data_IF_915197092695
#
_entry.id   IF_915197092695
#
_cell.length_a   1.000
_cell.length_b   1.000
_cell.length_c   1.000
_cell.angle_alpha   90.00
_cell.angle_beta   90.00
_cell.angle_gamma   90.00
#
_symmetry.space_group_name_H-M   'P 1'
#
loop_
_entity.id
_entity.type
_entity.pdbx_description
1 polymer ?
#
# COMPACT_ATOMS: atom_id res chain seq x y z
N UNK A 1 22.10 -5.57 23.14
CA UNK A 1 21.08 -6.59 23.48
C UNK A 1 19.96 -6.69 23.51
N UNK A 2 18.75 -5.54 24.63
CA UNK A 2 17.90 -5.06 25.03
C UNK A 2 16.90 -4.53 24.13
N UNK A 3 17.35 -3.64 22.63
CA UNK A 3 16.90 -3.91 21.60
C UNK A 3 16.76 -4.80 20.80
N UNK A 4 17.35 -5.49 20.37
CA UNK A 4 17.94 -6.92 19.51
C UNK A 4 16.08 -7.60 19.99
N UNK A 5 16.44 -7.75 21.74
CA UNK A 5 15.24 -9.00 22.39
C UNK A 5 13.62 -8.26 22.14
N UNK A 6 13.62 -7.03 22.30
CA UNK A 6 12.28 -6.01 22.16
C UNK A 6 11.90 -6.51 20.72
N UNK A 7 12.94 -6.14 19.82
CA UNK A 7 12.42 -6.21 18.55
C UNK A 7 12.25 -7.86 17.84
N UNK A 8 12.57 -8.85 18.49
CA UNK A 8 12.40 -9.90 18.33
C UNK A 8 10.86 -10.36 18.68
N UNK A 9 10.98 -10.05 19.62
CA UNK A 9 9.47 -10.07 20.55
C UNK A 9 7.97 -9.65 20.01
N UNK A 10 8.83 -8.25 19.36
CA UNK A 10 7.46 -7.48 18.67
C UNK A 10 7.10 -8.56 17.44
N UNK A 11 8.03 -8.76 16.96
CA UNK A 11 7.84 -9.79 15.70
C UNK A 11 7.44 -10.85 15.99
N UNK A 12 7.38 -11.65 16.84
CA UNK A 12 6.88 -13.04 17.15
C UNK A 12 5.33 -12.64 17.85
N UNK A 13 5.07 -11.72 18.35
CA UNK A 13 3.66 -11.45 18.59
C UNK A 13 3.05 -10.42 17.53
N UNK A 14 3.58 -10.25 16.49
CA UNK A 14 2.73 -9.65 15.10
C UNK A 14 2.65 -10.78 14.34
N UNK A 15 3.20 -12.12 14.48
CA UNK A 15 3.74 -13.01 13.42
C UNK A 15 2.09 -14.08 14.16
N UNK A 16 2.73 -14.29 15.62
CA UNK A 16 1.25 -14.34 16.33
C UNK A 16 0.12 -13.77 15.92
N UNK A 17 -0.43 -12.73 16.08
CA UNK A 17 -1.30 -11.99 15.90
C UNK A 17 -2.33 -12.51 14.48
N UNK A 18 -1.16 -12.07 13.43
CA UNK A 18 -1.70 -12.47 11.76
C UNK A 18 -2.00 -14.21 11.61
N UNK A 19 -1.20 -14.85 12.64
CA UNK A 19 -1.50 -16.26 12.60
C UNK A 19 -2.96 -17.08 13.24
N UNK A 20 -3.02 -16.02 14.76
CA UNK A 20 -4.32 -15.73 14.73
C UNK A 20 -5.58 -15.75 14.50
N UNK A 21 -5.22 -14.15 13.37
CA UNK A 21 -6.16 -13.85 12.64
C UNK A 21 -6.56 -14.54 11.35
N UNK A 22 -5.27 -14.90 11.08
CA UNK A 22 -5.56 -15.92 9.79
C UNK A 22 -6.32 -17.24 9.88
N UNK A 23 -5.73 -18.25 11.12
CA UNK A 23 -5.70 -19.63 11.17
C UNK A 23 -6.65 -19.70 12.46
N UNK A 24 -6.76 -18.66 13.25
CA UNK A 24 -7.48 -18.81 14.51
C UNK A 24 -9.02 -18.68 14.02
N UNK A 25 -9.57 -20.23 14.97
CA UNK A 25 -11.16 -20.42 14.63
C UNK A 25 -12.00 -19.15 15.77
N UNK A 26 -11.96 -17.96 14.98
CA UNK A 26 -12.79 -16.84 15.30
C UNK A 26 -14.07 -17.73 14.93
N UNK A 27 -14.70 -17.85 16.03
CA UNK A 27 -15.94 -18.68 16.05
C UNK A 27 -17.52 -18.07 15.32
N UNK A 28 -18.03 -18.62 14.49
CA UNK A 28 -19.17 -18.66 14.00
C UNK A 28 -19.44 -17.16 13.00
N UNK A 29 -19.04 -17.83 11.49
CA UNK A 29 -19.77 -16.75 10.48
C UNK A 29 -19.12 -15.79 9.94
N UNK A 30 -18.50 -15.58 9.58
CA UNK A 30 -17.27 -14.51 9.43
C UNK A 30 -16.66 -14.94 7.41
N UNK A 31 -17.99 -14.62 6.40
CA UNK A 31 -17.61 -14.43 5.31
C UNK A 31 -16.69 -13.59 4.85
N UNK A 32 -15.42 -13.96 5.67
CA UNK A 32 -14.44 -13.51 4.83
C UNK A 32 -13.99 -14.81 3.92
N UNK A 33 -13.96 -14.99 2.45
CA UNK A 33 -13.47 -15.27 1.62
C UNK A 33 -12.22 -14.55 0.72
N UNK A 34 -11.35 -15.79 1.20
CA UNK A 34 -9.96 -15.65 1.35
C UNK A 34 -9.17 -14.89 -0.30
N UNK A 35 -10.29 -15.58 -1.38
CA UNK A 35 -10.46 -14.93 -2.50
C UNK A 35 -10.73 -12.91 -2.79
N UNK A 36 -11.17 -13.02 -2.17
CA UNK A 36 -11.33 -11.36 -2.00
C UNK A 36 -10.28 -10.60 -1.03
N UNK A 37 -10.01 -11.46 0.03
CA UNK A 37 -8.71 -10.65 0.39
C UNK A 37 -7.26 -10.66 -0.77
N UNK A 38 -6.98 -11.95 -0.99
CA UNK A 38 -6.58 -12.09 -2.09
C UNK A 38 -6.47 -11.11 -3.39
N UNK A 39 -7.79 -11.05 -3.45
CA UNK A 39 -7.68 -9.87 -4.91
C UNK A 39 -7.77 -8.92 -4.62
N UNK A 40 -7.65 -8.37 -3.20
CA UNK A 40 -7.71 -6.80 -2.86
C UNK A 40 -6.12 -6.66 -2.88
N UNK A 41 -5.41 -7.63 -2.25
CA UNK A 41 -3.88 -7.16 -2.18
C UNK A 41 -3.12 -7.46 -3.45
N UNK A 42 -3.62 -8.11 -4.42
CA UNK A 42 -3.36 -8.13 -6.06
C UNK A 42 -3.54 -6.65 -6.63
N UNK A 43 -4.98 -6.29 -6.00
CA UNK A 43 -4.96 -5.00 -6.62
C UNK A 43 -4.15 -4.05 -6.18
N UNK A 44 -3.90 -3.68 -4.77
CA UNK A 44 -2.92 -3.07 -4.57
C UNK A 44 -1.55 -2.89 -5.40
N UNK A 45 -1.33 -4.41 -5.34
CA UNK A 45 0.04 -4.40 -5.45
C UNK A 45 0.22 -4.02 -7.51
N UNK A 46 -0.90 -4.42 -7.98
CA UNK A 46 -0.93 -3.42 -9.52
C UNK A 46 -0.97 -1.95 -9.26
N UNK A 47 -1.62 -1.78 -8.40
CA UNK A 47 -1.80 -0.09 -8.35
C UNK A 47 -0.64 0.33 -8.07
N UNK A 48 0.13 0.27 -6.68
CA UNK A 48 1.81 0.21 -6.61
C UNK A 48 2.60 0.18 -7.24
N UNK A 49 2.99 -0.99 -8.38
CA UNK A 49 4.00 -1.02 -9.45
C UNK A 49 3.51 -0.14 -10.40
N UNK A 50 2.50 0.14 -10.97
CA UNK A 50 1.85 1.09 -12.32
C UNK A 50 2.36 2.04 -11.62
N UNK A 51 2.19 2.94 -9.88
CA UNK A 51 2.39 4.41 -10.19
C UNK A 51 3.95 4.56 -9.93
N UNK A 52 4.81 3.12 -9.37
CA UNK A 52 5.96 3.23 -9.09
C UNK A 52 6.63 3.37 -10.46
N UNK A 53 6.31 2.27 -11.06
CA UNK A 53 6.75 2.77 -12.54
C UNK A 53 6.49 4.05 -13.31
N UNK A 54 5.47 4.67 -13.33
CA UNK A 54 5.15 5.69 -13.52
C UNK A 54 6.32 7.36 -12.96
N UNK A 55 6.38 7.24 -11.84
CA UNK A 55 7.42 7.59 -11.37
C UNK A 55 8.51 7.42 -10.82
N UNK A 56 9.25 6.46 -11.85
CA UNK A 56 10.51 6.16 -12.18
C UNK A 56 10.67 6.38 -13.20
N UNK A 57 10.14 6.87 -14.35
CA UNK A 57 10.00 7.57 -15.67
C UNK A 57 10.12 9.06 -15.48
N UNK A 58 9.36 9.41 -14.53
CA UNK A 58 8.86 10.94 -14.10
C UNK A 58 10.44 11.41 -13.41
N UNK A 59 10.92 10.67 -12.44
CA UNK A 59 12.24 11.45 -11.71
C UNK A 59 13.19 11.16 -12.74
N UNK A 60 13.53 11.16 -14.05
CA UNK A 60 14.36 11.43 -15.17
C UNK A 60 13.90 12.61 -15.58
N UNK A 61 12.91 13.31 -15.68
CA UNK A 61 12.27 14.75 -15.47
C UNK A 61 12.66 15.72 -14.63
N UNK A 62 13.14 14.94 -13.35
CA UNK A 62 13.21 16.12 -11.93
C UNK A 62 12.01 16.36 -11.34
N UNK A 63 11.00 15.17 -11.78
CA UNK A 63 9.50 15.43 -11.03
C UNK A 63 9.37 14.95 -9.66
N UNK A 64 10.30 14.43 -9.17
CA UNK A 64 10.25 13.25 -7.85
C UNK A 64 11.12 13.18 -6.99
N UNK A 65 11.59 13.94 -6.49
CA UNK A 65 13.37 13.96 -5.70
C UNK A 65 13.54 14.93 -5.12
N UNK A 66 13.12 15.69 -4.41
CA UNK A 66 13.80 16.20 -3.11
C UNK A 66 14.26 15.74 -2.31
N UNK A 67 15.20 15.76 -1.82
CA UNK A 67 15.70 15.76 -0.34
C UNK A 67 16.70 16.91 -0.66
N UNK A 68 16.78 17.29 0.70
CA UNK A 68 17.32 18.92 1.08
C UNK A 68 17.08 20.22 -0.07
N UNK A 69 16.00 20.17 -0.93
CA UNK A 69 15.85 20.91 -1.64
C UNK A 69 17.05 20.63 -2.95
N UNK A 70 17.61 19.80 -3.43
CA UNK A 70 18.52 19.49 -4.37
C UNK A 70 17.84 18.18 -4.85
N UNK A 71 18.37 18.02 -6.60
CA UNK A 71 17.74 16.86 -7.01
C UNK A 71 19.02 15.82 -7.38
N UNK A 72 18.45 15.04 -6.72
CA UNK A 72 19.86 13.97 -6.34
C UNK A 72 19.70 12.85 -6.95
N UNK A 73 20.91 12.78 -8.37
CA UNK A 73 21.62 12.09 -9.27
C UNK A 73 21.88 10.23 -8.77
N UNK A 74 20.43 9.95 -8.29
CA UNK A 74 20.79 8.59 -8.02
C UNK A 74 21.01 7.18 -8.98
N UNK A 75 21.35 6.19 -8.80
CA UNK A 75 21.80 5.34 -9.60
C UNK A 75 20.32 4.65 -9.95
N UNK A 76 20.17 4.22 -11.41
CA UNK A 76 18.89 3.93 -11.73
C UNK A 76 18.37 2.99 -10.62
N UNK A 77 18.98 1.95 -10.11
CA UNK A 77 18.04 0.51 -9.39
C UNK A 77 17.88 1.57 -7.90
N UNK A 78 18.22 2.47 -7.07
CA UNK A 78 17.96 3.49 -6.73
C UNK A 78 16.70 4.30 -6.68
N UNK A 79 16.60 4.77 -7.68
CA UNK A 79 15.97 5.79 -8.36
C UNK A 79 14.57 4.57 -8.35
N UNK A 80 14.88 3.97 -8.42
CA UNK A 80 13.17 2.64 -8.86
C UNK A 80 12.87 2.47 -7.28
N UNK A 81 13.48 2.10 -6.18
CA UNK A 81 12.98 1.89 -4.91
C UNK A 81 12.78 2.66 -4.31
N UNK A 82 13.21 4.42 -4.47
CA UNK A 82 12.46 5.38 -3.83
C UNK A 82 11.37 5.75 -4.48
N UNK A 83 11.19 5.64 -5.84
CA UNK A 83 9.82 5.40 -6.64
C UNK A 83 8.75 4.71 -6.31
N UNK A 84 9.19 3.27 -5.64
CA UNK A 84 8.43 1.92 -5.13
C UNK A 84 7.71 2.61 -3.39
N UNK A 85 9.04 2.98 -3.09
CA UNK A 85 8.62 3.26 -1.51
C UNK A 85 7.33 4.67 -1.52
N UNK A 86 8.10 5.72 -2.79
CA UNK A 86 6.90 7.29 -2.62
C UNK A 86 5.32 6.67 -3.38
N UNK A 87 5.44 5.42 -4.45
CA UNK A 87 3.93 5.04 -4.23
C UNK A 87 3.05 4.68 -2.99
N UNK A 88 4.30 3.21 -2.90
CA UNK A 88 3.62 2.63 -1.58
C UNK A 88 3.10 3.76 -0.27
N UNK A 89 3.83 4.90 0.11
CA UNK A 89 3.42 5.44 0.96
C UNK A 89 2.42 6.49 0.75
N UNK A 90 2.51 6.61 -0.37
CA UNK A 90 1.05 7.86 -1.24
C UNK A 90 -0.61 6.86 -1.36
N UNK A 91 0.06 5.75 -2.09
CA UNK A 91 -1.10 4.45 -1.77
C UNK A 91 -1.56 4.43 -0.08
N UNK A 92 -1.21 3.92 0.67
CA UNK A 92 -1.06 3.83 1.86
C UNK A 92 -1.70 5.00 3.11
N UNK A 93 -1.36 6.21 2.07
CA UNK A 93 -2.00 7.45 2.88
C UNK A 93 -1.20 7.81 3.88
N UNK A 94 0.16 7.05 3.91
CA UNK A 94 1.26 7.49 5.10
C UNK A 94 1.62 8.79 4.84
N UNK A 95 2.40 9.10 3.52
CA UNK A 95 2.68 10.55 3.54
C UNK A 95 3.70 10.66 4.15
N UNK A 96 4.96 10.34 4.50
CA UNK A 96 6.08 10.44 5.42
C UNK A 96 6.44 12.09 5.27
N UNK A 97 6.53 12.41 4.08
CA UNK A 97 7.21 13.46 3.34
C UNK A 97 8.60 13.74 2.98
N UNK A 98 9.74 12.80 3.12
CA UNK A 98 11.06 12.53 2.51
C UNK A 98 10.81 12.52 1.52
N UNK A 99 10.05 12.33 0.38
CA UNK A 99 9.79 12.04 -0.59
C UNK A 99 8.68 12.79 -1.61
N UNK A 100 9.22 14.39 -2.10
CA UNK A 100 7.62 14.57 -2.24
C UNK A 100 7.69 15.22 -3.86
N UNK A 101 6.90 15.16 -4.26
CA UNK A 101 6.54 15.05 -5.44
C UNK A 101 6.61 16.73 -6.11
N UNK A 102 6.59 17.18 -7.42
CA UNK A 102 6.56 18.47 -7.88
C UNK A 102 5.79 18.73 -9.06
N UNK A 103 5.49 19.95 -9.47
CA UNK A 103 5.22 20.03 -10.94
C UNK A 103 3.46 19.34 -10.88
N UNK A 104 3.49 18.73 -12.30
CA UNK A 104 2.68 17.44 -12.09
C UNK A 104 2.48 16.54 -11.54
N UNK A 105 3.71 16.35 -11.09
CA UNK A 105 3.76 15.05 -10.22
C UNK A 105 2.81 14.65 -9.23
N UNK A 106 2.56 16.36 -8.83
CA UNK A 106 1.33 16.41 -8.05
C UNK A 106 -0.17 15.75 -7.82
N UNK A 107 -0.03 15.99 -9.11
CA UNK A 107 -1.76 15.61 -9.40
C UNK A 107 -1.71 13.81 -9.45
N UNK A 108 -0.73 13.57 -10.07
CA UNK A 108 -0.41 12.18 -9.76
C UNK A 108 -0.46 11.43 -8.84
N UNK A 109 0.20 12.15 -7.80
CA UNK A 109 0.05 11.50 -6.12
C UNK A 109 -1.17 11.74 -5.72
N UNK A 110 -1.97 12.76 -5.68
CA UNK A 110 -3.77 12.98 -5.67
C UNK A 110 -4.42 11.92 -5.84
N UNK A 111 -3.94 11.70 -6.97
CA UNK A 111 -4.73 10.47 -7.87
C UNK A 111 -4.85 9.38 -7.09
N UNK A 112 -3.49 8.99 -7.07
CA UNK A 112 -2.54 7.44 -6.22
C UNK A 112 -3.31 7.43 -4.86
N UNK A 113 -3.54 8.58 -4.08
CA UNK A 113 -3.64 8.77 -2.86
C UNK A 113 -5.28 8.41 -2.49
N UNK A 114 -6.41 9.28 -3.63
CA UNK A 114 -7.37 8.62 -3.89
C UNK A 114 -7.69 7.29 -4.21
N UNK A 115 -7.19 6.83 -4.92
CA UNK A 115 -7.64 5.43 -5.13
C UNK A 115 -7.15 4.72 -3.89
N UNK A 116 -6.09 4.80 -3.39
CA UNK A 116 -5.67 4.61 -2.65
C UNK A 116 -6.41 4.02 -1.25
N UNK A 117 -7.55 5.72 -0.64
CA UNK A 117 -8.51 6.00 0.27
C UNK A 117 -9.69 4.60 -0.50
N UNK A 118 -10.01 4.73 -1.37
CA UNK A 118 -11.08 4.57 -2.05
C UNK A 118 -11.68 3.23 -2.09
N UNK A 119 -9.69 2.16 -2.43
CA UNK A 119 -9.86 0.84 -2.28
C UNK A 119 -10.50 0.08 -1.31
N UNK A 120 -10.42 0.25 0.46
CA UNK A 120 -11.08 -0.37 1.01
C UNK A 120 -12.55 -0.62 1.54
N UNK A 121 -13.28 0.81 1.22
CA UNK A 121 -14.61 0.65 2.01
C UNK A 121 -15.45 0.11 -0.09
N UNK A 122 -14.72 0.60 -1.23
CA UNK A 122 -15.18 -0.25 -2.60
C UNK A 122 -14.97 -1.75 -2.25
N UNK A 123 -14.24 -2.22 -1.58
CA UNK A 123 -14.38 -3.72 -1.50
C UNK A 123 -15.35 -4.02 -0.27
N UNK A 124 -15.17 -3.66 0.19
CA UNK A 124 -16.46 -3.86 1.75
C UNK A 124 -18.03 -3.53 0.84
N UNK A 125 -17.83 -2.72 0.10
CA UNK A 125 -19.01 -2.57 -0.19
C UNK A 125 -19.40 -3.55 -1.64
N UNK A 126 -18.70 -4.24 -2.40
CA UNK A 126 -18.50 -5.75 -3.07
C UNK A 126 -19.16 -6.52 -2.03
N UNK A 127 -18.74 -6.99 -1.08
CA UNK A 127 -18.75 -8.04 -0.10
C UNK A 127 -20.22 -7.61 0.14
N UNK A 128 -20.47 -6.65 0.73
CA UNK A 128 -21.92 -6.53 1.52
C UNK A 128 -23.27 -6.56 0.35
N UNK A 129 -23.11 -5.89 -0.85
CA UNK A 129 -23.93 -6.26 -2.07
C UNK A 129 -23.75 -7.67 -2.48
N UNK A 130 -22.76 -8.57 -2.10
CA UNK A 130 -22.84 -10.25 -2.46
C UNK A 130 -23.42 -10.88 -1.41
N UNK A 131 -24.22 -10.21 -0.59
CA UNK A 131 -24.36 -10.70 1.37
C UNK A 131 -26.26 -10.45 -0.03
N UNK A 132 -26.48 -9.51 0.20
CA UNK A 132 -27.76 -9.05 -0.32
C UNK A 132 -28.17 -9.47 -1.20
N UNK A 133 -27.24 -10.23 -2.37
CA UNK A 133 -28.23 -10.39 -3.82
C UNK A 133 -28.54 -12.55 -3.09
N UNK A 134 -27.81 -13.03 -2.17
CA UNK A 134 -27.95 -14.40 -1.72
C UNK A 134 -28.81 -14.53 -0.70
N UNK A 135 -29.30 -13.63 0.10
CA UNK A 135 -30.49 -13.42 1.15
C UNK A 135 -31.96 -13.41 0.18
N UNK A 136 -31.86 -12.75 -0.89
CA UNK A 136 -33.19 -12.73 -2.04
C UNK A 136 -33.44 -13.97 -2.88
N UNK A 137 -32.84 -14.82 -2.75
CA UNK A 137 -33.11 -16.26 -3.29
C UNK A 137 -32.84 -17.39 -2.77
#
# INVERSE_FOLDING_TARGET
MVAFISILLTVFLLIGSLYAFIFGKAHQRSFFSYEIFYTLLAVYFTVLTSFACLYFVLSFQGVLLLDDGKLRQLPPFETLAHSFYFSGVTLMTVGYGDITPIGWGRLLALVEALIGYILPPAFFLKIWQDKEERDVY
#
